data_IF_276730163769
#
_entry.id   IF_276730163769
#
_cell.length_a   1.000
_cell.length_b   1.000
_cell.length_c   1.000
_cell.angle_alpha   90.00
_cell.angle_beta   90.00
_cell.angle_gamma   90.00
#
_symmetry.space_group_name_H-M   'P 1'
#
loop_
_entity.id
_entity.type
_entity.pdbx_description
1 polymer ?
#
# COMPACT_ATOMS: atom_id res chain seq x y z
N UNK A 1 4.52 -4.47 -20.06
CA UNK A 1 5.27 -3.18 -19.01
C UNK A 1 6.29 -4.33 -18.53
N UNK A 2 7.53 -3.68 -18.27
CA UNK A 2 8.67 -4.76 -17.79
C UNK A 2 8.43 -5.47 -16.46
N UNK A 3 8.78 -6.56 -15.87
CA UNK A 3 8.53 -6.98 -14.79
C UNK A 3 9.59 -6.02 -13.70
N UNK A 4 8.88 -5.11 -12.77
CA UNK A 4 9.59 -4.40 -11.65
C UNK A 4 10.72 -5.44 -10.96
N UNK A 5 11.68 -4.78 -10.16
CA UNK A 5 12.79 -5.35 -9.49
C UNK A 5 12.00 -5.62 -7.99
N UNK A 6 10.68 -4.58 -7.25
CA UNK A 6 10.11 -4.76 -6.64
C UNK A 6 8.50 -4.28 -6.78
N UNK A 7 7.44 -5.22 -6.39
CA UNK A 7 6.37 -4.76 -6.43
C UNK A 7 5.71 -4.40 -5.14
N UNK A 8 5.07 -3.19 -4.68
CA UNK A 8 4.11 -2.84 -3.69
C UNK A 8 2.90 -2.27 -3.41
N UNK A 9 2.36 -3.43 -2.88
CA UNK A 9 0.66 -2.87 -2.95
C UNK A 9 0.47 -2.20 -1.48
N UNK A 10 -0.25 -1.33 -1.27
CA UNK A 10 -0.10 -0.33 -0.59
C UNK A 10 -1.99 -0.85 -0.43
N UNK A 11 -2.47 -1.07 0.82
CA UNK A 11 -3.88 -0.95 0.91
C UNK A 11 -3.80 0.40 1.37
N UNK A 12 -5.33 0.75 0.44
CA UNK A 12 -6.01 2.20 0.90
C UNK A 12 -7.53 1.59 0.55
N UNK A 13 -7.91 0.69 0.85
CA UNK A 13 -9.51 0.10 1.45
C UNK A 13 -9.97 1.15 2.13
N UNK A 14 -11.33 1.71 1.72
CA UNK A 14 -12.14 2.30 2.17
C UNK A 14 -13.62 1.49 2.84
N UNK A 15 -14.07 1.27 3.71
CA UNK A 15 -15.09 0.95 4.52
C UNK A 15 -16.02 2.08 5.40
N UNK A 16 -17.26 1.97 5.31
CA UNK A 16 -18.59 3.23 6.16
C UNK A 16 -18.02 3.19 7.14
N UNK A 17 -18.31 4.15 7.70
CA UNK A 17 -17.69 4.96 9.07
C UNK A 17 -18.36 3.46 10.20
N UNK A 18 -18.13 3.03 11.19
CA UNK A 18 -18.86 2.39 11.74
C UNK A 18 -17.97 0.67 11.56
N UNK A 19 -17.72 0.67 10.27
CA UNK A 19 -17.40 -1.36 10.57
C UNK A 19 -16.64 -1.34 11.36
N UNK A 20 -17.08 -2.57 11.66
CA UNK A 20 -16.48 -3.00 12.97
C UNK A 20 -14.83 -3.88 13.02
N UNK A 21 -14.45 -4.09 11.56
CA UNK A 21 -12.91 -4.28 10.97
C UNK A 21 -12.01 -2.75 10.97
N UNK A 22 -12.66 -1.72 10.78
CA UNK A 22 -12.10 -0.71 10.39
C UNK A 22 -11.79 -0.49 9.07
N UNK A 23 -11.05 0.29 8.56
CA UNK A 23 -10.21 0.05 7.18
C UNK A 23 -8.93 1.31 6.56
N UNK A 24 -8.44 0.36 5.95
CA UNK A 24 -6.87 1.14 5.84
C UNK A 24 -7.06 2.32 5.18
N UNK A 25 -7.66 2.43 4.97
CA UNK A 25 -8.21 4.59 4.38
C UNK A 25 -8.12 5.09 5.60
N UNK A 26 -9.21 4.96 6.66
CA UNK A 26 -9.13 5.56 7.50
C UNK A 26 -8.35 5.69 8.57
N UNK A 27 -6.99 4.72 8.66
CA UNK A 27 -5.71 4.65 8.82
C UNK A 27 -4.57 5.44 8.11
N UNK A 28 -5.05 6.59 7.14
CA UNK A 28 -3.87 6.92 6.68
C UNK A 28 -3.42 6.30 5.08
N UNK A 29 -4.04 5.18 5.08
CA UNK A 29 -3.16 4.27 3.31
C UNK A 29 -3.49 4.62 2.36
N UNK A 30 -4.50 6.20 2.13
CA UNK A 30 -4.59 6.74 0.81
C UNK A 30 -3.97 7.73 0.98
N UNK A 31 -3.54 8.17 1.76
CA UNK A 31 -1.98 9.56 1.68
C UNK A 31 -0.65 8.42 2.05
N UNK A 32 -0.92 7.16 2.62
CA UNK A 32 0.37 6.49 2.40
C UNK A 32 0.69 6.62 0.91
N UNK A 33 -0.43 5.61 0.48
CA UNK A 33 -0.41 5.61 -1.52
C UNK A 33 0.30 6.53 -1.93
N UNK A 34 -0.09 8.01 -1.98
CA UNK A 34 0.10 9.18 -2.37
C UNK A 34 1.59 9.68 -1.76
N UNK A 35 1.97 9.24 -0.82
CA UNK A 35 3.42 9.45 -0.30
C UNK A 35 4.74 8.80 -1.58
N UNK A 36 4.13 7.11 -1.40
CA UNK A 36 4.80 6.25 -2.50
C UNK A 36 4.87 6.33 -3.65
N UNK A 37 4.19 6.87 -4.08
CA UNK A 37 4.39 7.45 -5.99
C UNK A 37 5.07 9.03 -5.91
N UNK A 38 5.07 9.55 -5.16
CA UNK A 38 5.67 10.95 -4.87
C UNK A 38 6.97 10.45 -4.30
N UNK A 39 7.37 9.59 -3.83
CA UNK A 39 8.91 9.63 -3.85
C UNK A 39 9.47 8.24 -4.72
N UNK A 40 8.46 7.88 -5.38
CA UNK A 40 8.80 7.22 -6.62
C UNK A 40 9.00 8.06 -7.99
N UNK A 41 8.63 8.99 -8.15
CA UNK A 41 8.53 9.95 -8.94
C UNK A 41 10.03 10.66 -8.29
N UNK A 42 10.50 11.50 -7.58
CA UNK A 42 11.29 12.11 -6.82
C UNK A 42 12.75 10.91 -7.45
N UNK A 43 12.52 10.27 -7.41
CA UNK A 43 13.78 8.95 -7.71
C UNK A 43 13.69 8.62 -9.02
N UNK A 44 12.90 9.34 -9.98
CA UNK A 44 12.64 8.38 -10.88
C UNK A 44 12.81 6.88 -11.15
N UNK A 45 11.97 6.05 -10.25
CA UNK A 45 12.19 4.73 -10.24
C UNK A 45 11.00 3.91 -10.91
N UNK A 46 10.55 4.41 -11.49
CA UNK A 46 9.17 3.69 -12.31
C UNK A 46 9.58 2.69 -13.14
N UNK A 47 10.88 2.77 -14.29
CA UNK A 47 11.23 1.34 -14.54
C UNK A 47 11.73 -0.21 -13.74
N UNK A 48 12.17 0.32 -12.28
CA UNK A 48 12.46 -0.82 -11.63
C UNK A 48 11.91 -0.94 -10.36
N UNK A 49 10.51 0.30 -9.65
CA UNK A 49 9.93 -0.40 -9.07
C UNK A 49 8.27 -0.12 -9.23
N UNK A 50 7.03 -0.66 -8.99
CA UNK A 50 5.66 -0.36 -9.34
C UNK A 50 5.16 -0.14 -7.72
N UNK A 51 4.28 0.61 -7.85
CA UNK A 51 3.74 0.98 -6.46
C UNK A 51 1.84 0.69 -7.36
N UNK A 52 1.60 -0.35 -6.44
CA UNK A 52 -0.38 -0.35 -6.80
C UNK A 52 -1.19 -0.54 -5.71
N UNK A 53 -2.50 0.23 -6.08
CA UNK A 53 -3.20 0.55 -4.81
C UNK A 53 -3.94 -1.17 -4.85
N UNK A 54 -4.09 -1.22 -3.73
CA UNK A 54 -4.61 -2.83 -3.53
C UNK A 54 -6.28 -2.33 -2.42
N UNK A 55 -7.11 -3.31 -2.42
CA UNK A 55 -7.93 -3.67 -1.24
C UNK A 55 -7.91 -4.42 -0.18
N UNK A 56 -8.53 -4.62 0.29
CA UNK A 56 -8.13 -5.33 1.91
C UNK A 56 -6.87 -6.82 1.84
N UNK A 57 -5.63 -6.24 2.35
CA UNK A 57 -4.88 -7.31 2.41
C UNK A 57 -5.09 -8.62 3.79
N UNK A 58 -6.08 -8.40 4.44
CA UNK A 58 -6.26 -9.19 5.54
C UNK A 58 -6.38 -8.82 6.74
N UNK A 59 -5.50 -8.09 7.89
CA UNK A 59 -5.07 -8.37 8.88
C UNK A 59 -5.56 -6.34 9.02
N UNK A 60 -6.70 -6.38 8.77
CA UNK A 60 -6.99 -4.84 8.96
C UNK A 60 -6.91 -4.21 10.18
N UNK A 61 -6.60 -4.72 11.65
CA UNK A 61 -6.43 -4.06 13.18
C UNK A 61 -5.21 -3.50 13.15
N UNK A 62 -4.19 -3.98 12.08
CA UNK A 62 -2.74 -3.50 12.17
C UNK A 62 -2.57 -2.56 11.00
N UNK A 63 -3.63 -2.02 10.07
CA UNK A 63 -3.68 -1.26 8.96
C UNK A 63 -3.04 0.33 9.16
N UNK A 64 -1.98 0.85 8.37
CA UNK A 64 -2.74 0.88 6.91
C UNK A 64 -1.18 -0.75 6.58
N UNK A 65 -1.75 -1.22 5.77
CA UNK A 65 -0.84 -2.56 5.35
C UNK A 65 -0.23 -2.29 4.22
N UNK A 66 1.21 -2.67 3.66
CA UNK A 66 1.47 -2.69 2.39
C UNK A 66 2.79 -3.78 2.55
N UNK A 67 2.12 -4.85 1.16
CA UNK A 67 3.32 -5.91 1.29
C UNK A 67 4.27 -5.21 -0.60
N UNK A 68 5.12 -5.88 0.04
CA UNK A 68 6.29 -5.79 -1.50
C UNK A 68 6.76 -7.13 -1.55
N UNK A 69 6.77 -7.43 -2.95
CA UNK A 69 7.03 -8.61 -3.65
C UNK A 69 8.36 -8.34 -4.32
N UNK A 70 9.51 -9.40 -4.94
CA UNK A 70 9.29 -10.55 -4.29
C UNK A 70 8.90 -11.46 -3.25
N UNK A 71 9.86 -10.41 -2.40
CA UNK A 71 9.77 -10.73 -0.55
C UNK A 71 8.15 -11.68 -0.24
N UNK A 72 7.19 -11.12 -0.28
CA UNK A 72 6.60 -11.70 0.76
C UNK A 72 6.08 -10.45 1.52
N UNK A 73 7.13 -9.49 2.17
CA UNK A 73 6.84 -8.68 3.22
C UNK A 73 6.04 -8.09 3.10
N UNK A 74 5.05 -8.31 4.55
CA UNK A 74 3.60 -7.21 4.92
C UNK A 74 4.42 -6.17 5.85
N UNK A 75 4.51 -5.48 5.64
CA UNK A 75 4.58 -3.84 6.63
C UNK A 75 3.16 -3.76 7.22
N UNK A 76 2.81 -3.52 8.50
CA UNK A 76 1.97 -2.97 8.89
C UNK A 76 2.21 -1.72 9.81
N UNK A 77 0.88 -0.73 10.44
CA UNK A 77 0.72 0.06 11.27
C UNK A 77 2.03 1.37 10.45
N UNK A 78 2.03 1.52 9.05
CA UNK A 78 3.11 2.33 8.07
C UNK A 78 2.43 3.79 8.30
#
# INVERSE_FOLDING_TARGET
MPKPQKHVFVCSQTRPDGHPRGCCAQKGGSDLLQAFWKELQKRNLFDRISVTYSGCLGPCDGGPNVVVYPEGVMYSQV
#
